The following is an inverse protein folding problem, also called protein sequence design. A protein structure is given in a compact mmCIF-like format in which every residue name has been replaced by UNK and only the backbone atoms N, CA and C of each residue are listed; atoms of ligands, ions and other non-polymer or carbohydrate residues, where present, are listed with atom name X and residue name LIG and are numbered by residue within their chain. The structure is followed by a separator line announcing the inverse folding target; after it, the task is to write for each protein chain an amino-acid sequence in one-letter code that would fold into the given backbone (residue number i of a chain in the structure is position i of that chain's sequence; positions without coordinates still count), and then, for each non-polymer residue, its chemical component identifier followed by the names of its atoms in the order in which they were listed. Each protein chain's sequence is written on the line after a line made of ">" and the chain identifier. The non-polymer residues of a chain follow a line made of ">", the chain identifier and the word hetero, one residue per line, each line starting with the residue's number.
data_IF_115877241115
#
_entry.id   IF_115877241115
#
_cell.length_a   1.000
_cell.length_b   1.000
_cell.length_c   1.000
_cell.angle_alpha   90.00
_cell.angle_beta   90.00
_cell.angle_gamma   90.00
#
_symmetry.space_group_name_H-M   'P 1'
#
loop_
_entity.id
_entity.type
_entity.pdbx_description
1 polymer ?
#
# COMPACT_ATOMS: atom_id res chain seq x y z
N UNK A 1 -10.32 -10.05 8.17
CA UNK A 1 -11.70 -9.53 8.30
C UNK A 1 -12.63 -9.86 6.43
N UNK A 2 -13.48 -9.82 5.99
CA UNK A 2 -14.30 -10.16 4.58
C UNK A 2 -13.48 -9.35 3.80
N UNK A 3 -13.20 -9.43 2.63
CA UNK A 3 -12.94 -8.43 1.27
C UNK A 3 -14.10 -7.23 1.00
N UNK A 4 -13.89 -6.16 0.87
CA UNK A 4 -14.61 -5.20 0.74
C UNK A 4 -13.85 -4.75 -1.26
N UNK A 5 -15.08 -4.18 -1.37
CA UNK A 5 -15.64 -3.47 -2.79
C UNK A 5 -14.58 -2.74 -3.19
N UNK A 6 -13.57 -2.97 -4.17
CA UNK A 6 -11.99 -1.70 -4.34
C UNK A 6 -12.96 -0.70 -4.89
N UNK A 7 -13.94 -0.10 -5.26
CA UNK A 7 -14.28 1.35 -5.62
C UNK A 7 -14.58 2.21 -3.99
N UNK A 8 -14.83 1.15 -3.32
CA UNK A 8 -15.44 2.07 -1.78
C UNK A 8 -14.11 2.12 -0.83
N UNK A 9 -13.79 1.07 -1.21
CA UNK A 9 -11.66 1.41 -0.55
C UNK A 9 -11.25 2.83 -1.30
N UNK A 10 -11.07 2.91 -2.48
CA UNK A 10 -10.88 4.33 -3.40
C UNK A 10 -11.49 5.28 -2.63
N UNK A 11 -13.01 5.42 -2.54
CA UNK A 11 -13.66 6.36 -2.51
C UNK A 11 -13.34 6.78 -1.07
N UNK A 12 -13.02 6.20 0.02
CA UNK A 12 -13.07 6.53 0.96
C UNK A 12 -11.37 7.12 1.50
N UNK A 13 -10.13 6.23 0.23
CA UNK A 13 -9.12 7.15 0.73
C UNK A 13 -8.74 8.53 -0.14
N UNK A 14 -9.63 8.77 -0.98
CA UNK A 14 -9.93 10.26 -1.89
C UNK A 14 -10.17 11.43 -0.94
N UNK A 15 -11.98 10.54 -0.61
CA UNK A 15 -12.86 11.46 0.42
C UNK A 15 -12.03 12.23 1.50
N UNK A 16 -10.80 11.23 2.33
CA UNK A 16 -10.18 11.74 3.63
C UNK A 16 -8.84 12.17 3.55
N UNK A 17 -7.97 11.37 2.73
CA UNK A 17 -6.84 11.62 3.08
C UNK A 17 -5.94 11.51 1.86
N UNK A 18 -6.42 11.50 0.80
CA UNK A 18 -5.54 11.67 -0.56
C UNK A 18 -6.24 12.33 -1.89
N UNK A 19 -6.52 13.48 -2.27
CA UNK A 19 -7.14 14.70 -3.14
C UNK A 19 -6.95 14.68 -3.95
N UNK A 20 -6.20 13.79 -5.06
CA UNK A 20 -6.08 12.95 -6.62
C UNK A 20 -6.85 11.85 -7.04
N UNK A 21 -6.50 11.84 -7.89
CA UNK A 21 -7.56 10.93 -8.96
C UNK A 21 -7.33 9.47 -8.40
N UNK A 22 -8.26 9.22 -9.04
CA UNK A 22 -9.12 7.87 -8.57
C UNK A 22 -8.46 6.49 -9.17
N UNK A 23 -8.34 6.75 -10.54
CA UNK A 23 -7.03 6.36 -11.05
C UNK A 23 -5.75 5.74 -10.57
N UNK A 24 -5.27 6.29 -10.11
CA UNK A 24 -3.62 6.75 -8.83
C UNK A 24 -3.90 5.66 -7.78
N UNK A 25 -5.04 5.91 -6.83
CA UNK A 25 -5.07 5.07 -6.00
C UNK A 25 -5.50 3.67 -5.79
N UNK A 26 -6.33 3.50 -7.26
CA UNK A 26 -6.75 1.93 -7.29
C UNK A 26 -5.70 1.59 -7.90
N UNK A 27 -5.02 2.10 -8.83
CA UNK A 27 -3.32 1.48 -9.46
C UNK A 27 -2.32 1.23 -8.42
N UNK A 28 -2.22 2.00 -7.83
CA UNK A 28 -1.55 1.73 -6.51
C UNK A 28 -1.91 0.31 -5.74
N UNK A 29 -3.41 0.39 -5.08
CA UNK A 29 -3.46 -0.65 -4.57
C UNK A 29 -3.61 -2.52 -5.10
N UNK A 30 -3.85 -2.17 -6.66
CA UNK A 30 -3.48 -3.42 -7.64
C UNK A 30 -2.48 -3.59 -7.50
N UNK A 31 -1.10 -2.53 -7.82
CA UNK A 31 0.21 -2.85 -7.43
C UNK A 31 0.42 -4.08 -6.79
N UNK A 32 0.20 -3.19 -5.14
CA UNK A 32 0.50 -4.14 -3.96
C UNK A 32 -0.49 -5.11 -4.22
N UNK A 33 -1.29 -5.74 -4.96
CA UNK A 33 -1.92 -7.40 -4.54
C UNK A 33 -1.41 -8.15 -5.98
N UNK A 34 -0.31 -7.78 -6.36
CA UNK A 34 0.47 -8.48 -7.16
C UNK A 34 1.82 -9.29 -7.20
N UNK A 35 2.10 -10.33 -6.76
CA UNK A 35 3.00 -10.60 -6.29
C UNK A 35 4.43 -10.90 -7.56
N UNK A 36 3.83 -10.87 -9.00
CA UNK A 36 5.03 -10.21 -9.77
C UNK A 36 4.95 -8.26 -9.50
N UNK A 37 4.97 -8.17 -8.72
CA UNK A 37 5.45 -6.60 -8.30
C UNK A 37 6.06 -6.08 -6.87
N UNK A 38 5.16 -7.07 -5.69
CA UNK A 38 5.46 -6.88 -4.56
C UNK A 38 6.01 -7.80 -4.09
N UNK A 39 7.39 -7.84 -3.35
CA UNK A 39 8.29 -9.69 -3.07
C UNK A 39 7.80 -9.59 -1.77
N UNK A 40 6.64 -9.24 -1.37
CA UNK A 40 5.34 -9.34 0.23
C UNK A 40 4.58 -8.31 -0.31
N UNK A 41 3.70 -8.61 -0.68
CA UNK A 41 2.55 -8.45 -0.86
C UNK A 41 1.26 -7.55 -0.01
N UNK A 42 1.02 -6.57 -0.03
CA UNK A 42 0.63 -5.45 1.17
C UNK A 42 -1.06 -5.83 0.93
N UNK A 43 -1.59 -6.27 0.00
CA UNK A 43 -2.96 -5.93 -0.57
C UNK A 43 -3.01 -7.44 -0.67
N UNK A 44 -4.11 -8.22 -0.15
CA UNK A 44 -4.69 -9.24 -0.68
C UNK A 44 -6.16 -9.08 -1.15
N UNK A 45 -6.17 -9.20 -2.58
CA UNK A 45 -7.09 -9.29 -3.75
C UNK A 45 -7.78 -10.50 -4.49
N UNK A 46 -9.16 -10.02 -4.63
CA UNK A 46 -9.98 -10.74 -5.25
C UNK A 46 -10.51 -10.10 -6.47
N UNK A 47 -10.39 -11.29 -7.42
CA UNK A 47 -10.75 -10.81 -8.81
C UNK A 47 -9.58 -10.70 -9.46
N UNK A 48 -9.61 -10.40 -10.70
CA UNK A 48 -8.75 -9.89 -12.05
C UNK A 48 -7.79 -8.80 -11.61
N UNK A 49 -6.46 -8.89 -11.38
CA UNK A 49 -5.94 -7.90 -10.31
C UNK A 49 -4.11 -7.80 -11.90
N UNK A 50 -4.95 -8.36 -12.97
CA UNK A 50 -4.01 -8.09 -14.04
C UNK A 50 -2.57 -9.29 -14.03
N UNK A 51 -1.65 -9.15 -14.90
CA UNK A 51 -0.91 -10.37 -15.21
C UNK A 51 0.59 -9.75 -15.64
N UNK A 52 1.51 -10.97 -15.69
CA UNK A 52 2.53 -10.37 -16.16
C UNK A 52 2.74 -10.31 -17.62
N UNK A 53 1.74 -10.69 -18.36
CA UNK A 53 2.05 -10.37 -19.95
C UNK A 53 1.48 -8.56 -20.33
N UNK A 54 1.30 -7.65 -19.64
CA UNK A 54 0.43 -6.68 -19.34
C UNK A 54 -0.58 -6.38 -19.22
N UNK A 55 -1.75 -7.30 -18.97
CA UNK A 55 -2.90 -7.35 -18.65
C UNK A 55 -3.39 -6.07 -17.92
N UNK A 56 -4.12 -5.23 -18.00
CA UNK A 56 -4.38 -4.60 -16.67
C UNK A 56 -5.76 -5.29 -15.74
N UNK A 57 -5.77 -4.97 -14.89
CA UNK A 57 -6.39 -5.38 -13.48
C UNK A 57 -8.17 -4.98 -13.98
N UNK A 58 -8.92 -5.60 -13.68
CA UNK A 58 -10.22 -5.50 -13.97
C UNK A 58 -10.67 -4.04 -13.43
N UNK A 59 -11.78 -3.55 -14.18
CA UNK A 59 -12.52 -2.25 -13.19
C UNK A 59 -12.79 -2.61 -11.41
N UNK A 60 -12.39 -1.06 -10.69
CA UNK A 60 -12.39 -1.72 -9.26
C UNK A 60 -14.10 -1.54 -8.67
N UNK A 61 -15.06 -1.57 -9.85
CA UNK A 61 -16.48 -2.73 -9.45
C UNK A 61 -16.33 -4.07 -9.08
N UNK A 62 -15.86 -4.96 -9.58
CA UNK A 62 -15.56 -5.95 -9.84
C UNK A 62 -14.60 -6.25 -9.37
N UNK A 63 -13.13 -5.98 -8.59
CA UNK A 63 -11.99 -6.30 -7.90
C UNK A 63 -12.89 -6.23 -6.18
N UNK A 64 -11.81 -6.79 -5.15
CA UNK A 64 -12.44 -6.62 -3.94
C UNK A 64 -10.93 -6.66 -3.09
N UNK A 65 -10.92 -6.14 -2.30
CA UNK A 65 -9.50 -5.82 -1.58
C UNK A 65 -9.98 -6.22 -0.46
N UNK A 66 -8.10 -6.69 0.61
CA UNK A 66 -8.35 -6.66 2.85
C UNK A 66 -6.90 -6.51 1.83
N UNK A 67 -6.56 -6.03 3.28
CA UNK A 67 -4.96 -6.29 4.14
C UNK A 67 -4.76 -7.60 4.05
N UNK A 68 -3.15 -7.49 3.35
CA UNK A 68 -2.13 -8.98 4.14
C UNK A 68 -2.15 -9.15 4.92
N UNK A 69 -1.73 -10.51 5.35
CA UNK A 69 -1.28 -10.77 6.89
C UNK A 69 -0.04 -10.11 7.01
N UNK A 70 1.32 -9.94 6.34
CA UNK A 70 1.85 -8.90 6.63
C UNK A 70 1.76 -7.55 6.86
N UNK A 71 0.38 -7.07 5.99
CA UNK A 71 0.47 -5.71 6.28
C UNK A 71 -0.17 -4.94 7.56
N UNK A 72 -0.88 -6.33 8.16
CA UNK A 72 -1.06 -5.78 9.76
C UNK A 72 0.12 -5.80 10.72
N UNK A 73 1.31 -6.54 10.56
CA UNK A 73 2.75 -5.52 10.87
C UNK A 73 3.30 -4.53 10.45
N UNK A 74 2.63 -3.73 9.42
CA UNK A 74 2.75 -2.46 9.31
C UNK A 74 2.41 -1.53 10.20
N UNK A 75 1.20 -1.71 10.37
CA UNK A 75 -0.30 -1.12 11.23
C UNK A 75 0.01 -1.23 13.02
N UNK A 76 0.38 -2.25 12.89
CA UNK A 76 0.61 -3.09 14.30
C UNK A 76 0.76 -1.64 15.67
N UNK A 77 0.31 -2.04 16.37
CA UNK A 77 0.48 -0.86 17.43
C UNK A 77 0.24 0.33 17.26
N UNK A 78 -0.29 0.45 16.05
CA UNK A 78 -1.09 2.32 15.80
C UNK A 78 -1.73 3.22 16.67
N UNK A 79 -2.36 2.36 17.45
CA UNK A 79 -3.46 2.89 17.96
C UNK A 79 -2.82 3.29 19.51
N UNK A 80 -1.50 2.87 19.73
CA UNK A 80 -1.19 3.11 20.86
C UNK A 80 -0.11 4.18 21.33
N UNK A 81 -0.47 5.45 20.55
CA UNK A 81 0.39 6.34 20.31
C UNK A 81 2.26 6.03 20.14
N UNK A 82 2.24 5.23 18.96
CA UNK A 82 3.25 4.86 18.99
C UNK A 82 3.79 5.89 17.61
N UNK A 83 3.15 6.89 17.12
CA UNK A 83 3.63 7.79 15.86
C UNK A 83 2.68 9.01 15.95
N UNK A 84 3.37 9.74 15.60
CA UNK A 84 2.36 11.27 15.46
C UNK A 84 1.49 11.06 14.49
N UNK A 85 0.27 11.76 14.36
CA UNK A 85 -0.82 12.66 13.58
C UNK A 85 -0.34 13.29 13.06
N UNK A 86 -1.08 13.94 12.01
CA UNK A 86 -0.95 15.48 11.44
C UNK A 86 -2.63 15.33 11.07
N UNK A 87 -3.16 16.33 10.96
CA UNK A 87 -4.54 16.59 10.09
C UNK A 87 -4.63 16.48 8.79
N UNK A 88 -5.58 15.85 7.96
CA UNK A 88 -5.07 15.88 6.54
C UNK A 88 -5.81 17.24 5.93
N UNK A 89 -5.80 16.97 4.30
CA UNK A 89 -6.02 18.12 3.44
C UNK A 89 -7.17 19.44 3.90
N UNK A 90 -8.36 18.87 4.61
CA UNK A 90 -9.35 20.16 4.44
C UNK A 90 -9.03 20.36 6.16
N UNK A 91 -8.64 19.05 6.89
CA UNK A 91 -8.98 19.52 8.57
C UNK A 91 -10.10 18.94 9.22
N UNK A 92 -10.51 18.10 8.47
CA UNK A 92 -11.63 17.18 9.08
C UNK A 92 -11.13 15.58 9.48
N UNK A 93 -10.19 15.53 9.44
CA UNK A 93 -9.39 14.13 9.84
C UNK A 93 -7.96 14.06 9.95
N UNK A 94 -7.86 12.66 10.87
CA UNK A 94 -6.40 12.84 11.25
C UNK A 94 -6.31 11.71 10.54
N UNK A 95 -4.16 11.49 10.15
CA UNK A 95 -4.10 10.70 9.40
C UNK A 95 -2.30 10.57 9.97
N UNK A 96 -1.92 9.24 10.22
CA UNK A 96 -0.46 9.47 10.64
C UNK A 96 0.68 9.58 9.55
N UNK A 97 1.33 10.57 10.44
CA UNK A 97 2.84 11.13 9.24
C UNK A 97 4.03 9.72 8.92
N UNK A 98 3.86 8.74 9.62
CA UNK A 98 4.42 7.43 9.13
C UNK A 98 3.88 6.54 10.08
N UNK A 99 4.35 5.48 9.45
CA UNK A 99 3.45 3.56 10.03
C UNK A 99 4.37 3.36 10.94
N UNK A 100 4.11 2.24 11.94
CA UNK A 100 4.70 1.54 13.09
C UNK A 100 5.68 1.05 12.50
N UNK A 101 5.69 0.14 11.23
CA UNK A 101 6.29 -0.84 10.48
C UNK A 101 7.32 -1.75 11.30
N UNK A 102 6.69 -2.77 11.94
CA UNK A 102 7.29 -3.75 12.46
C UNK A 102 8.43 -4.52 11.46
N UNK A 103 8.23 -4.35 10.19
CA UNK A 103 9.60 -4.96 9.33
C UNK A 103 10.37 -3.97 8.78
N UNK A 104 11.31 -3.93 8.12
CA UNK A 104 11.93 -2.68 7.25
C UNK A 104 11.37 -2.61 5.59
N UNK A 105 10.43 -2.54 5.50
CA UNK A 105 9.73 -2.65 4.16
C UNK A 105 10.20 -2.23 3.23
N UNK A 106 11.04 -0.71 3.59
CA UNK A 106 11.67 0.19 2.49
C UNK A 106 12.59 -1.37 2.14
N UNK A 107 13.51 -1.81 2.84
CA UNK A 107 14.75 -2.81 1.98
C UNK A 107 13.86 -4.16 1.59
N UNK A 108 12.33 -4.54 2.44
CA UNK A 108 12.14 -5.77 2.00
C UNK A 108 11.43 -6.07 0.67
N UNK A 109 10.82 -4.39 0.48
CA UNK A 109 9.42 -4.56 -0.91
C UNK A 109 10.08 -3.41 -2.11
N UNK A 110 11.35 -2.15 -1.68
CA UNK A 110 12.14 -1.52 -2.32
C UNK A 110 11.27 -0.85 -2.77
N UNK A 111 11.56 0.27 -3.44
CA UNK A 111 11.14 1.00 -3.68
C UNK A 111 11.48 2.04 -4.99
N UNK A 112 10.78 2.27 -6.17
CA UNK A 112 10.98 3.25 -7.86
C UNK A 112 10.31 4.23 -7.35
N UNK A 113 11.03 5.52 -7.96
CA UNK A 113 10.06 6.73 -8.34
C UNK A 113 10.97 7.90 -8.92
N UNK A 114 10.44 8.25 -9.64
CA UNK A 114 10.94 9.75 -10.19
C UNK A 114 10.70 11.32 -9.69
N UNK A 115 11.51 12.18 -9.44
CA UNK A 115 10.91 13.31 -8.23
C UNK A 115 11.57 14.66 -9.52
N UNK A 116 11.78 15.52 -8.91
CA UNK A 116 11.83 16.85 -10.15
C UNK A 116 14.06 16.70 -9.38
N UNK A 117 14.45 16.87 -10.13
CA UNK A 117 15.65 16.78 -10.52
C UNK A 117 16.38 15.36 -9.54
N UNK A 118 15.64 14.41 -9.09
CA UNK A 118 16.26 12.92 -8.49
C UNK A 118 15.48 11.59 -8.50
N UNK A 119 16.24 10.83 -8.75
CA UNK A 119 15.29 9.76 -8.92
C UNK A 119 16.07 8.83 -7.88
N UNK A 120 15.12 7.33 -7.75
CA UNK A 120 15.46 6.55 -7.04
C UNK A 120 15.19 4.90 -7.49
N UNK A 121 15.59 4.12 -7.25
CA UNK A 121 15.25 2.76 -7.35
C UNK A 121 16.21 1.97 -6.52
N UNK A 122 15.07 1.00 -5.59
CA UNK A 122 16.25 0.44 -4.50
C UNK A 122 15.04 -0.96 -4.84
N UNK A 123 15.92 -2.07 -4.96
CA UNK A 123 15.75 -3.65 -5.24
C UNK A 123 15.26 -4.22 -3.51
N UNK A 124 14.23 -5.15 -4.21
CA UNK A 124 13.73 -5.80 -2.87
C UNK A 124 14.54 -6.87 -2.76
N UNK A 125 14.35 -6.74 -1.31
CA UNK A 125 15.22 -8.02 -0.30
C UNK A 125 14.51 -9.17 0.20
N UNK A 126 15.24 -10.51 0.61
CA UNK A 126 14.16 -11.64 1.24
C UNK A 126 14.28 -11.05 2.46
N UNK A 127 13.31 -11.01 3.36
CA UNK A 127 12.73 -10.62 4.71
C UNK A 127 13.54 -10.92 6.08
N UNK A 128 14.00 -12.39 5.96
CA UNK A 128 15.09 -13.19 6.89
C UNK A 128 16.19 -12.28 7.06
N UNK A 129 16.62 -12.41 5.90
CA UNK A 129 18.36 -11.97 5.49
C UNK A 129 18.36 -10.29 6.02
N UNK A 130 17.60 -9.79 5.78
CA UNK A 130 17.31 -8.35 6.27
C UNK A 130 17.19 -8.11 7.85
N UNK A 131 16.41 -9.40 8.30
CA UNK A 131 15.82 -9.27 9.76
C UNK A 131 17.45 -9.62 10.63
N UNK A 132 17.78 -10.50 10.06
CA UNK A 132 19.59 -11.13 10.87
C UNK A 132 20.33 -10.28 10.58
N UNK A 133 20.05 -9.25 9.42
CA UNK A 133 21.40 -8.17 9.39
C UNK A 133 20.56 -6.81 10.55
N UNK A 134 19.45 -6.87 11.39
CA UNK A 134 19.54 -5.61 12.32
C UNK A 134 19.43 -6.17 13.59
#
# INVERSE_FOLDING_TARGET
>A
KPYKKSARIVGEVIGKYHPHGDSAVYESMVRMAQDFNYRYMLVDGHGNFGSVDGDSAAAMRYTEARMSKIAMEILRDITKDTIDYQDNYDGSEREPVVMPSRFPNLLVNGAAGIAVGMATNIPPHQLGEIIDGV
#
